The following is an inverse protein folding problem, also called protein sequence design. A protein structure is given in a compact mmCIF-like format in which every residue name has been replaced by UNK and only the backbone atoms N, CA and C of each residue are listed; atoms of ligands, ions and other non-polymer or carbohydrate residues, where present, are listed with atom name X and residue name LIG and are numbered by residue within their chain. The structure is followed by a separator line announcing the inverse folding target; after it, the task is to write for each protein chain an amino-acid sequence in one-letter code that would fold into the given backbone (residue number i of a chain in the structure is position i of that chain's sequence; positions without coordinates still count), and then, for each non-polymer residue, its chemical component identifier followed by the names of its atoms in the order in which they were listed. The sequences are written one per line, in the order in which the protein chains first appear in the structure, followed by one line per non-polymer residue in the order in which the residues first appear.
data_IF_366917171872
#
_entry.id   IF_366917171872
#
_cell.length_a   1.000
_cell.length_b   1.000
_cell.length_c   1.000
_cell.angle_alpha   90.00
_cell.angle_beta   90.00
_cell.angle_gamma   90.00
#
_symmetry.space_group_name_H-M   'P 1'
#
loop_
_entity.id
_entity.type
_entity.pdbx_description
1 polymer ?
#
# COMPACT_ATOMS: atom_id res chain seq x y z
N UNK A 1 -18.64 -12.90 6.93
CA UNK A 1 -19.54 -13.32 6.21
C UNK A 1 -21.04 -14.19 6.79
N UNK A 2 -22.04 -13.93 7.23
CA UNK A 2 -22.96 -14.86 7.52
C UNK A 2 -23.64 -15.48 6.34
N UNK A 3 -24.35 -16.73 6.10
CA UNK A 3 -25.33 -17.26 5.66
C UNK A 3 -26.06 -18.34 6.36
N UNK A 4 -26.93 -18.62 5.53
CA UNK A 4 -27.76 -19.70 5.87
C UNK A 4 -27.83 -20.77 4.73
N UNK A 5 -27.59 -22.20 5.63
CA UNK A 5 -27.40 -23.85 4.50
C UNK A 5 -28.10 -24.63 4.92
N UNK A 6 -29.31 -25.06 4.02
CA UNK A 6 -29.67 -26.36 4.32
C UNK A 6 -29.03 -27.50 4.02
N UNK A 7 -28.99 -27.76 4.79
CA UNK A 7 -28.12 -29.79 4.45
C UNK A 7 -29.61 -31.16 4.90
N UNK A 8 -29.95 -31.82 4.01
CA UNK A 8 -31.31 -32.43 4.21
C UNK A 8 -32.08 -31.54 4.64
N UNK A 9 -33.02 -32.11 5.84
CA UNK A 9 -33.52 -30.81 6.54
C UNK A 9 -33.18 -30.45 7.76
N UNK A 10 -32.49 -29.92 8.29
CA UNK A 10 -31.84 -29.51 8.88
C UNK A 10 -31.04 -27.95 8.04
N UNK A 11 -31.47 -26.47 8.56
CA UNK A 11 -30.76 -25.52 8.63
C UNK A 11 -30.20 -25.04 9.22
N UNK A 12 -28.49 -24.56 8.81
CA UNK A 12 -27.05 -24.26 9.60
C UNK A 12 -26.78 -23.11 9.16
N UNK A 13 -26.29 -22.02 10.44
CA UNK A 13 -26.27 -21.19 10.10
C UNK A 13 -24.67 -21.27 10.18
N UNK A 14 -23.89 -20.56 9.01
CA UNK A 14 -22.59 -20.60 8.35
C UNK A 14 -22.00 -19.14 8.52
N UNK A 15 -20.82 -19.31 9.70
CA UNK A 15 -20.52 -17.92 9.29
C UNK A 15 -18.75 -18.13 8.94
N UNK A 16 -18.48 -17.14 7.46
CA UNK A 16 -17.25 -17.69 6.99
C UNK A 16 -16.52 -16.37 7.03
N UNK A 17 -15.02 -16.88 7.28
CA UNK A 17 -14.20 -15.69 7.65
C UNK A 17 -13.13 -15.94 6.47
N UNK A 18 -12.76 -14.95 5.89
CA UNK A 18 -11.52 -14.76 4.59
C UNK A 18 -10.99 -14.08 5.17
N UNK A 19 -9.52 -14.42 4.89
CA UNK A 19 -7.88 -13.61 4.64
C UNK A 19 -7.43 -13.26 3.93
N UNK A 20 -6.85 -12.94 3.47
CA UNK A 20 -5.52 -12.82 2.57
C UNK A 20 -4.22 -12.82 3.02
N UNK A 21 -3.01 -13.67 2.67
CA UNK A 21 -1.93 -13.61 3.69
C UNK A 21 -0.97 -13.72 1.92
N UNK A 22 -0.16 -12.90 2.01
CA UNK A 22 1.18 -12.47 0.87
C UNK A 22 2.44 -12.89 1.37
N UNK A 23 3.11 -13.93 0.88
CA UNK A 23 4.26 -14.47 1.74
C UNK A 23 5.30 -13.74 1.15
N UNK A 24 6.63 -13.25 2.23
CA UNK A 24 7.20 -12.80 1.74
C UNK A 24 8.65 -13.18 1.04
N UNK A 25 9.02 -14.30 1.74
CA UNK A 25 9.98 -15.61 1.42
C UNK A 25 8.94 -16.22 0.50
N UNK A 26 10.37 -17.26 -0.55
CA UNK A 26 9.92 -18.61 -1.20
C UNK A 26 10.13 -19.64 0.46
N UNK A 27 9.69 -20.57 0.10
CA UNK A 27 9.65 -22.11 1.02
C UNK A 27 8.07 -22.47 1.38
N UNK A 28 8.33 -23.19 2.67
CA UNK A 28 7.28 -23.68 3.31
C UNK A 28 6.64 -22.56 4.26
N UNK A 29 5.72 -22.26 3.77
CA UNK A 29 5.09 -21.73 5.07
C UNK A 29 3.63 -22.43 5.73
N UNK A 30 3.90 -22.38 7.20
CA UNK A 30 2.89 -22.60 8.38
C UNK A 30 1.29 -21.33 7.78
N UNK A 31 0.46 -22.31 7.80
CA UNK A 31 -0.70 -21.25 8.25
C UNK A 31 -1.40 -21.79 9.02
N UNK A 32 -2.08 -21.56 9.99
CA UNK A 32 -2.61 -21.65 11.18
C UNK A 32 -1.76 -22.19 12.67
N UNK A 33 -2.87 -22.61 13.17
CA UNK A 33 -3.85 -23.29 13.21
C UNK A 33 -4.68 -22.01 13.67
N UNK A 34 -6.04 -22.10 12.99
CA UNK A 34 -7.01 -21.21 13.75
C UNK A 34 -7.92 -21.54 14.71
N UNK A 35 -8.06 -20.71 15.33
CA UNK A 35 -8.53 -20.62 16.84
C UNK A 35 -9.93 -19.72 16.86
N UNK A 36 -10.99 -20.30 17.26
CA UNK A 36 -12.00 -19.19 16.61
C UNK A 36 -12.96 -19.68 18.48
N UNK A 37 -12.86 -18.90 19.34
CA UNK A 37 -14.09 -18.75 20.74
C UNK A 37 -15.20 -17.97 19.93
N UNK A 38 -16.20 -18.61 20.08
CA UNK A 38 -17.63 -18.08 20.45
C UNK A 38 -18.49 -18.45 21.18
N UNK A 39 -19.66 -17.76 21.96
CA UNK A 39 -20.55 -17.69 22.62
C UNK A 39 -21.96 -18.26 21.63
N UNK A 40 -22.49 -19.85 21.50
CA UNK A 40 -23.97 -19.97 20.67
C UNK A 40 -24.89 -19.60 22.05
N UNK A 41 -26.05 -18.92 21.48
CA UNK A 41 -27.08 -18.98 21.96
C UNK A 41 -28.08 -20.34 21.64
N UNK A 42 -28.32 -20.97 22.65
CA UNK A 42 -28.85 -22.28 21.92
C UNK A 42 -30.71 -22.25 22.81
N UNK A 43 -31.29 -22.32 22.06
CA UNK A 43 -32.48 -22.55 22.32
C UNK A 43 -32.80 -24.01 23.44
N UNK A 44 -33.55 -24.04 24.87
CA UNK A 44 -33.71 -24.79 25.28
C UNK A 44 -34.78 -25.51 24.95
N UNK A 45 -34.73 -26.84 24.60
CA UNK A 45 -35.67 -27.80 24.46
C UNK A 45 -36.76 -28.30 26.10
N UNK A 46 -37.48 -27.82 26.14
CA UNK A 46 -38.35 -27.88 27.57
C UNK A 46 -38.67 -29.10 27.53
N UNK A 47 -38.13 -30.02 28.43
CA UNK A 47 -38.68 -31.63 28.82
C UNK A 47 -39.70 -31.37 29.66
N UNK A 48 -40.95 -31.31 28.89
CA UNK A 48 -42.12 -31.63 29.75
C UNK A 48 -42.67 -33.00 30.38
N UNK A 49 -41.84 -32.59 31.45
CA UNK A 49 -42.30 -33.87 32.98
C UNK A 49 -41.73 -33.42 33.92
N UNK A 50 -42.36 -31.91 34.44
CA UNK A 50 -42.75 -32.11 35.91
C UNK A 50 -44.27 -31.36 36.18
N UNK A 51 -44.91 -31.89 36.79
CA UNK A 51 -46.45 -31.80 37.23
C UNK A 51 -46.45 -30.67 38.35
N UNK A 52 -44.94 -30.23 39.06
CA UNK A 52 -44.70 -29.37 39.83
C UNK A 52 -44.16 -27.98 39.58
N UNK A 53 -43.97 -27.82 37.96
CA UNK A 53 -43.43 -26.42 38.13
C UNK A 53 -44.39 -25.29 37.67
N UNK A 54 -43.68 -24.40 38.47
CA UNK A 54 -44.47 -23.07 38.58
C UNK A 54 -44.93 -22.35 37.29
N UNK A 55 -45.96 -21.34 37.17
CA UNK A 55 -46.46 -21.84 36.11
C UNK A 55 -45.47 -20.25 35.15
N UNK A 56 -44.43 -19.27 36.33
CA UNK A 56 -43.74 -17.96 36.20
C UNK A 56 -42.26 -18.31 35.80
N UNK A 57 -41.99 -19.28 35.77
CA UNK A 57 -40.19 -19.46 35.98
C UNK A 57 -40.32 -19.77 34.35
N UNK A 58 -40.96 -20.29 33.53
CA UNK A 58 -40.77 -20.79 31.91
C UNK A 58 -40.68 -19.47 31.06
N UNK A 59 -40.62 -17.90 31.42
CA UNK A 59 -40.72 -16.93 30.14
C UNK A 59 -39.47 -16.44 30.46
N UNK A 60 -38.43 -16.63 31.52
CA UNK A 60 -37.17 -15.50 31.67
C UNK A 60 -36.17 -16.55 30.92
N UNK A 61 -35.75 -17.51 30.44
CA UNK A 61 -34.63 -18.32 30.42
C UNK A 61 -34.71 -19.68 29.18
N UNK A 62 -34.92 -18.80 28.54
CA UNK A 62 -35.62 -19.80 26.98
C UNK A 62 -34.32 -19.80 26.30
N UNK A 63 -32.62 -19.27 26.69
CA UNK A 63 -31.68 -19.73 25.64
C UNK A 63 -30.44 -20.16 26.59
N UNK A 64 -29.73 -20.88 26.63
CA UNK A 64 -28.53 -21.25 27.25
C UNK A 64 -27.17 -21.02 26.35
N UNK A 65 -26.89 -20.03 27.00
CA UNK A 65 -24.97 -19.96 26.51
C UNK A 65 -24.16 -20.97 26.59
N UNK A 66 -24.01 -21.35 25.55
CA UNK A 66 -22.54 -22.72 25.37
C UNK A 66 -21.32 -21.90 24.52
N UNK A 67 -20.37 -21.78 25.78
CA UNK A 67 -19.00 -21.07 25.04
C UNK A 67 -18.67 -22.39 23.87
N UNK A 68 -18.12 -22.08 22.51
CA UNK A 68 -17.91 -23.11 21.99
C UNK A 68 -16.21 -22.41 21.14
N UNK A 69 -14.98 -23.42 21.75
CA UNK A 69 -14.22 -23.04 20.94
C UNK A 69 -13.55 -24.24 19.70
N UNK A 70 -13.62 -23.79 18.31
CA UNK A 70 -13.13 -24.54 17.15
C UNK A 70 -11.50 -24.11 17.11
N UNK A 71 -11.28 -25.16 16.43
CA UNK A 71 -9.47 -25.32 15.79
C UNK A 71 -9.50 -26.15 14.62
N UNK A 72 -9.06 -24.86 13.69
CA UNK A 72 -9.05 -25.99 12.44
C UNK A 72 -7.25 -26.28 12.30
N UNK A 73 -7.05 -27.27 11.68
CA UNK A 73 -5.56 -27.75 11.49
C UNK A 73 -4.79 -26.85 11.08
N UNK A 74 -3.02 -26.59 11.17
CA UNK A 74 -3.08 -26.04 10.85
C UNK A 74 -2.32 -26.93 8.84
N UNK A 75 -1.85 -25.86 7.93
CA UNK A 75 -1.77 -26.24 6.73
C UNK A 75 -0.68 -25.69 6.09
N UNK A 76 0.56 -26.55 5.53
CA UNK A 76 1.71 -25.97 5.03
C UNK A 76 1.26 -25.94 3.36
N UNK A 77 2.04 -24.87 2.70
CA UNK A 77 1.70 -24.15 1.79
C UNK A 77 2.98 -23.89 1.34
N UNK A 78 3.62 -24.71 -0.45
CA UNK A 78 5.17 -24.20 -0.42
C UNK A 78 4.72 -23.18 -1.79
N UNK A 79 5.64 -21.99 -0.61
CA UNK A 79 5.74 -20.90 -1.65
C UNK A 79 6.77 -21.03 -3.11
N UNK A 80 6.67 -20.92 -3.82
CA UNK A 80 7.55 -20.95 -4.92
C UNK A 80 8.54 -19.74 -5.25
N UNK A 81 9.86 -20.02 -5.58
CA UNK A 81 10.87 -18.73 -5.92
C UNK A 81 10.45 -18.19 -6.69
N UNK A 82 10.69 -16.91 -7.16
CA UNK A 82 10.62 -16.46 -8.75
C UNK A 82 11.58 -16.35 -9.42
N UNK A 83 11.11 -16.89 -10.46
CA UNK A 83 12.58 -17.01 -11.51
C UNK A 83 13.54 -15.87 -11.38
N UNK A 84 14.88 -16.39 -12.39
CA UNK A 84 15.78 -15.22 -11.73
C UNK A 84 16.17 -15.20 -13.35
N UNK A 85 15.58 -15.51 -14.31
CA UNK A 85 15.92 -15.25 -15.98
C UNK A 85 14.81 -14.33 -16.15
N UNK A 86 15.16 -13.41 -16.98
CA UNK A 86 14.30 -12.19 -17.42
C UNK A 86 13.92 -11.37 -16.18
N UNK A 87 14.69 -11.07 -15.08
CA UNK A 87 14.11 -10.39 -14.10
C UNK A 87 14.85 -8.99 -14.36
N UNK A 88 13.87 -7.57 -14.73
CA UNK A 88 13.90 -6.86 -15.12
C UNK A 88 14.77 -6.25 -13.60
N UNK A 89 15.66 -5.08 -13.92
CA UNK A 89 16.32 -4.30 -13.03
C UNK A 89 15.57 -3.42 -12.18
N UNK A 90 14.49 -2.94 -12.95
CA UNK A 90 13.09 -2.32 -12.31
C UNK A 90 12.64 -2.91 -11.42
N UNK A 91 12.55 -4.32 -11.27
CA UNK A 91 11.55 -5.16 -10.47
C UNK A 91 11.99 -4.93 -8.78
N UNK A 92 10.79 -4.94 -8.12
CA UNK A 92 10.82 -4.68 -6.62
C UNK A 92 10.08 -4.87 -5.83
N UNK A 93 9.43 -6.74 -6.46
CA UNK A 93 9.19 -7.41 -5.99
C UNK A 93 7.07 -7.27 -6.08
N UNK A 94 6.82 -6.59 -6.72
CA UNK A 94 5.31 -6.83 -6.89
C UNK A 94 5.21 -7.74 -7.72
N UNK A 95 4.05 -8.88 -7.64
CA UNK A 95 3.54 -9.82 -7.93
C UNK A 95 2.13 -9.72 -8.35
N UNK A 96 1.73 -9.99 -9.59
CA UNK A 96 0.23 -9.82 -9.87
C UNK A 96 -0.28 -9.63 -11.41
N UNK A 97 -1.31 -8.70 -11.56
CA UNK A 97 -1.47 -8.53 -12.93
C UNK A 97 -1.98 -7.09 -12.61
N UNK A 98 -1.09 -6.13 -13.02
CA UNK A 98 -1.11 -4.54 -12.94
C UNK A 98 -1.47 -4.07 -14.39
N UNK A 99 -2.01 -2.52 -14.29
CA UNK A 99 -1.81 -1.29 -15.30
C UNK A 99 -1.07 -0.33 -14.44
N UNK A 100 -0.48 0.67 -15.55
CA UNK A 100 -0.27 2.12 -15.12
C UNK A 100 -0.64 2.96 -15.96
N UNK A 101 -0.51 4.24 -15.07
CA UNK A 101 -0.91 4.92 -15.21
C UNK A 101 -0.35 6.57 -15.01
N UNK A 102 0.23 7.90 -15.51
CA UNK A 102 1.20 8.21 -15.11
C UNK A 102 1.07 9.54 -15.45
N UNK A 103 1.05 10.93 -15.12
CA UNK A 103 0.74 12.14 -15.29
C UNK A 103 1.70 13.23 -14.64
N UNK A 104 1.99 14.08 -15.27
CA UNK A 104 2.66 15.18 -14.45
C UNK A 104 2.01 16.63 -14.93
N UNK A 105 2.29 17.89 -14.37
CA UNK A 105 1.65 18.95 -14.55
C UNK A 105 2.03 19.75 -13.47
N UNK A 106 2.01 20.60 -13.76
CA UNK A 106 2.28 21.69 -14.97
C UNK A 106 3.31 21.63 -16.41
N UNK A 107 3.28 21.13 -17.25
CA UNK A 107 4.09 20.97 -18.43
C UNK A 107 4.72 22.15 -18.83
N UNK A 108 4.64 23.06 -18.63
CA UNK A 108 5.56 24.63 -18.66
C UNK A 108 5.08 25.13 -17.41
N UNK A 109 6.89 25.54 -17.09
CA UNK A 109 6.96 25.65 -15.73
C UNK A 109 8.57 26.93 -15.94
N UNK A 110 8.92 27.31 -14.80
CA UNK A 110 10.05 28.39 -14.78
C UNK A 110 11.35 27.56 -13.74
N UNK A 111 12.69 27.90 -14.48
CA UNK A 111 13.81 27.20 -13.14
C UNK A 111 13.38 26.83 -11.43
N UNK A 112 12.98 25.94 -11.46
CA UNK A 112 12.71 26.23 -9.52
C UNK A 112 11.52 25.90 -9.52
N UNK A 113 10.64 26.09 -10.23
CA UNK A 113 8.98 26.06 -9.72
C UNK A 113 8.87 24.59 -9.87
N UNK A 114 7.87 23.72 -8.77
CA UNK A 114 7.70 22.36 -9.13
C UNK A 114 6.47 22.15 -10.01
N UNK A 115 6.48 20.22 -10.55
CA UNK A 115 6.24 19.84 -11.29
C UNK A 115 5.65 18.76 -10.24
N UNK A 116 3.92 18.33 -10.44
CA UNK A 116 3.76 17.27 -9.54
C UNK A 116 3.59 16.38 -10.86
N UNK A 117 4.41 14.93 -10.26
CA UNK A 117 3.90 13.35 -11.34
C UNK A 117 2.70 12.99 -10.39
N UNK A 118 1.77 12.38 -10.69
CA UNK A 118 0.77 11.48 -10.29
C UNK A 118 1.35 10.30 -11.02
N UNK A 119 1.41 8.83 -10.51
CA UNK A 119 1.88 7.31 -10.66
C UNK A 119 0.39 6.76 -10.17
N UNK A 120 -0.62 6.29 -11.04
CA UNK A 120 -1.38 5.39 -10.71
C UNK A 120 -0.89 4.04 -11.03
N UNK A 121 -0.86 3.24 -10.41
CA UNK A 121 -0.56 1.54 -10.26
C UNK A 121 -2.17 0.66 -9.79
N UNK A 122 -2.91 0.41 -10.71
CA UNK A 122 -4.08 -0.47 -10.46
C UNK A 122 -4.13 -2.04 -10.76
N UNK A 123 -4.76 -2.48 -9.94
CA UNK A 123 -4.70 -4.48 -10.81
C UNK A 123 -5.34 -5.26 -9.39
N UNK A 124 -4.47 -6.10 -9.58
CA UNK A 124 -4.78 -7.84 -8.75
C UNK A 124 -3.72 -8.14 -8.34
N UNK A 125 -3.25 -8.28 -6.79
CA UNK A 125 -2.07 -8.40 -6.05
C UNK A 125 -2.16 -7.92 -4.62
N UNK A 126 -0.86 -7.87 -4.26
CA UNK A 126 -0.76 -7.44 -2.80
C UNK A 126 -0.85 -5.63 -3.06
N UNK A 127 -1.85 -5.20 -2.93
CA UNK A 127 -2.04 -3.49 -3.69
C UNK A 127 -1.00 -2.51 -2.26
N UNK A 128 -0.90 -2.79 -1.54
CA UNK A 128 -0.66 -2.25 -0.22
C UNK A 128 0.89 -2.92 -0.45
N UNK A 129 1.50 -3.39 -0.83
CA UNK A 129 3.03 -3.70 -0.74
C UNK A 129 3.80 -3.12 -1.96
N UNK A 130 3.17 -2.21 -3.01
CA UNK A 130 3.68 -2.11 -4.22
C UNK A 130 4.41 -0.95 -3.67
N UNK A 131 5.61 -1.55 -4.50
CA UNK A 131 6.55 0.18 -4.57
C UNK A 131 7.08 0.63 -5.75
N UNK A 132 7.20 2.11 -5.47
CA UNK A 132 7.76 2.71 -7.20
C UNK A 132 9.15 3.07 -6.09
N UNK A 133 9.91 2.75 -6.93
CA UNK A 133 11.17 3.43 -6.76
C UNK A 133 11.09 4.67 -7.00
N UNK A 134 11.58 6.25 -5.92
CA UNK A 134 11.58 7.78 -5.72
C UNK A 134 12.40 8.00 -7.21
N UNK A 135 11.43 8.65 -7.91
CA UNK A 135 11.83 9.37 -9.05
C UNK A 135 13.26 10.19 -9.13
N UNK A 136 14.54 9.92 -9.18
CA UNK A 136 15.84 10.89 -8.54
C UNK A 136 16.33 10.62 -10.57
N UNK A 137 15.78 12.20 -11.01
CA UNK A 137 15.98 12.32 -12.30
C UNK A 137 16.95 13.29 -12.59
N UNK A 138 18.37 12.82 -13.25
CA UNK A 138 19.40 14.05 -13.42
C UNK A 138 19.07 15.36 -13.93
N UNK A 139 19.17 16.52 -13.24
CA UNK A 139 19.12 17.94 -13.44
C UNK A 139 17.15 18.58 -12.74
N UNK A 140 16.81 17.53 -11.76
CA UNK A 140 15.64 17.59 -10.84
C UNK A 140 15.93 17.09 -9.66
N UNK A 141 16.06 18.19 -8.46
CA UNK A 141 15.74 18.06 -7.20
C UNK A 141 14.30 17.41 -7.35
N UNK A 142 14.11 16.16 -6.44
CA UNK A 142 13.33 15.47 -6.16
C UNK A 142 12.72 15.15 -4.76
N UNK A 143 11.47 15.29 -4.12
CA UNK A 143 10.93 15.25 -2.95
C UNK A 143 10.36 13.69 -2.81
N UNK A 144 10.33 13.42 -1.65
CA UNK A 144 9.55 11.73 -0.70
C UNK A 144 8.44 11.68 -1.78
N UNK A 145 7.93 10.28 -2.37
CA UNK A 145 6.62 10.89 -2.71
C UNK A 145 5.78 10.38 -1.76
N UNK A 146 4.33 11.18 -1.68
CA UNK A 146 3.50 10.60 -1.16
C UNK A 146 2.51 9.83 -1.96
N UNK A 147 1.78 8.58 -0.76
CA UNK A 147 1.63 7.43 -1.09
C UNK A 147 -0.15 7.02 -1.12
N UNK A 148 -1.28 6.77 -1.60
CA UNK A 148 -2.56 6.71 -0.86
C UNK A 148 -3.12 5.34 -1.44
N UNK A 149 -3.90 4.50 -1.05
CA UNK A 149 -4.38 3.25 -1.04
C UNK A 149 -5.09 3.27 -1.35
N UNK A 150 -6.07 2.57 -2.59
CA UNK A 150 -7.43 2.30 -2.27
C UNK A 150 -7.49 0.93 -2.77
N UNK A 151 -8.33 0.38 -1.69
CA UNK A 151 -8.99 -1.06 -1.76
C UNK A 151 -9.87 -0.72 -2.59
N UNK A 152 -10.48 -2.20 -3.45
CA UNK A 152 -11.78 -2.34 -4.10
C UNK A 152 -12.42 -3.59 -3.48
N UNK A 153 -11.29 -4.28 -2.62
CA UNK A 153 -12.15 -5.42 -2.14
C UNK A 153 -11.76 -5.32 -0.61
N UNK A 154 -12.44 -6.21 0.50
CA UNK A 154 -12.02 -6.23 1.57
C UNK A 154 -10.83 -7.11 1.63
N UNK A 155 -10.45 -8.23 1.05
CA UNK A 155 -9.31 -8.47 1.05
C UNK A 155 -8.03 -7.55 0.86
N UNK A 156 -7.90 -6.57 0.30
CA UNK A 156 -6.80 -5.85 -0.23
C UNK A 156 -6.39 -6.56 -1.38
N UNK A 157 -6.39 -7.78 -2.39
CA UNK A 157 -6.34 -8.14 -3.02
C UNK A 157 -6.39 -7.35 -4.36
N UNK A 158 -7.42 -6.24 -5.09
CA UNK A 158 -7.80 -5.48 -5.88
C UNK A 158 -7.81 -4.10 -5.77
N UNK A 159 -7.42 -3.43 -6.42
CA UNK A 159 -7.30 -1.68 -5.84
C UNK A 159 -6.39 -1.16 -6.65
N UNK A 160 -6.23 -0.07 -6.48
CA UNK A 160 -4.72 0.88 -6.71
C UNK A 160 -4.17 1.28 -5.67
N UNK A 161 -3.06 1.92 -5.92
CA UNK A 161 -1.63 2.61 -5.04
C UNK A 161 -1.52 3.75 -5.98
N UNK A 162 -1.37 4.81 -5.62
CA UNK A 162 -1.17 6.02 -6.09
C UNK A 162 -0.39 6.64 -5.34
N UNK A 163 0.87 7.34 -6.57
CA UNK A 163 1.89 8.09 -6.00
C UNK A 163 2.37 9.53 -6.69
N UNK A 164 2.21 10.32 -5.50
CA UNK A 164 2.58 11.62 -6.00
C UNK A 164 3.90 12.19 -5.41
N UNK A 165 4.67 12.83 -7.00
CA UNK A 165 5.93 13.13 -6.14
C UNK A 165 6.31 14.39 -6.57
N UNK A 166 6.74 15.24 -5.89
CA UNK A 166 7.10 16.51 -6.67
C UNK A 166 8.57 16.47 -7.15
N UNK A 167 8.78 16.86 -8.17
CA UNK A 167 9.86 17.43 -8.87
C UNK A 167 10.34 18.87 -9.33
N UNK A 168 11.29 19.28 -9.21
CA UNK A 168 11.61 20.66 -9.52
C UNK A 168 13.28 20.82 -10.75
N UNK A 169 12.44 21.22 -11.70
CA UNK A 169 13.88 21.59 -12.91
C UNK A 169 14.98 22.81 -12.44
N UNK A 170 15.73 22.11 -12.59
CA UNK A 170 17.09 22.78 -11.80
C UNK A 170 17.64 23.56 -13.63
N UNK A 171 17.18 23.50 -14.41
CA UNK A 171 18.06 24.05 -15.49
C UNK A 171 17.15 24.30 -16.69
N UNK A 172 16.95 25.56 -17.30
CA UNK A 172 15.88 25.48 -18.16
C UNK A 172 16.31 25.06 -20.16
N UNK A 173 17.44 23.83 -19.92
CA UNK A 173 17.79 23.07 -21.14
C UNK A 173 17.06 21.87 -20.80
N UNK A 174 16.09 21.69 -19.79
CA UNK A 174 15.90 20.26 -19.56
C UNK A 174 14.39 20.41 -20.58
N UNK A 175 13.81 18.99 -21.45
CA UNK A 175 13.10 19.61 -22.70
C UNK A 175 12.11 18.36 -22.19
N UNK A 176 12.60 17.33 -21.12
CA UNK A 176 11.43 16.24 -20.96
C UNK A 176 11.69 15.68 -19.72
N UNK A 177 11.01 14.76 -18.96
CA UNK A 177 10.73 14.29 -17.32
C UNK A 177 11.05 12.65 -18.29
N UNK A 178 11.79 11.97 -17.56
CA UNK A 178 12.76 10.64 -17.85
C UNK A 178 11.24 9.83 -17.60
N UNK A 179 11.28 8.76 -18.75
CA UNK A 179 10.24 7.72 -18.29
C UNK A 179 10.26 7.19 -17.29
N UNK A 180 8.71 6.58 -16.89
CA UNK A 180 9.23 6.04 -15.44
C UNK A 180 8.60 4.73 -15.73
N UNK A 181 9.25 3.72 -14.91
CA UNK A 181 9.20 2.27 -14.96
C UNK A 181 8.66 1.45 -13.92
N UNK A 182 7.21 0.73 -14.07
CA UNK A 182 7.28 -0.27 -13.13
C UNK A 182 7.15 -1.72 -13.78
N UNK A 183 7.58 -2.91 -12.83
CA UNK A 183 7.86 -4.28 -13.46
C UNK A 183 7.39 -5.14 -12.16
N UNK A 184 6.82 -6.14 -12.92
CA UNK A 184 5.67 -6.90 -11.88
C UNK A 184 6.12 -8.35 -12.85
N UNK A 185 5.79 -9.57 -11.79
CA UNK A 185 5.98 -10.65 -12.21
C UNK A 185 4.31 -11.08 -12.13
N UNK A 186 3.92 -11.73 -13.68
CA UNK A 186 2.80 -12.11 -13.79
C UNK A 186 2.61 -13.91 -13.14
N UNK A 187 1.42 -13.90 -12.05
CA UNK A 187 1.98 -15.45 -11.95
C UNK A 187 1.01 -16.16 -12.56
N UNK A 188 0.09 -15.96 -13.51
CA UNK A 188 -0.53 -16.45 -14.52
C UNK A 188 0.14 -16.83 -15.82
N UNK A 189 0.91 -16.17 -16.23
CA UNK A 189 1.89 -16.23 -17.34
C UNK A 189 3.48 -16.55 -16.55
N UNK A 190 3.48 -16.57 -15.68
CA UNK A 190 4.83 -16.63 -15.11
C UNK A 190 5.87 -16.06 -15.70
N UNK A 191 5.48 -14.96 -15.91
CA UNK A 191 6.47 -13.94 -16.67
C UNK A 191 6.90 -12.46 -16.05
N UNK A 192 7.98 -12.02 -16.26
CA UNK A 192 7.72 -10.54 -15.83
C UNK A 192 7.47 -9.61 -16.64
N UNK A 193 6.60 -8.42 -16.66
CA UNK A 193 6.11 -7.32 -17.17
C UNK A 193 6.39 -6.00 -16.94
N UNK A 194 6.67 -5.06 -17.96
CA UNK A 194 7.66 -3.98 -17.12
C UNK A 194 6.51 -2.98 -17.96
N UNK A 195 6.13 -2.26 -17.21
CA UNK A 195 4.95 -0.83 -17.65
C UNK A 195 6.13 0.55 -18.04
N UNK A 196 5.90 1.07 -19.32
CA UNK A 196 6.74 2.41 -18.73
C UNK A 196 5.69 3.57 -19.35
N UNK A 197 5.29 4.79 -19.01
CA UNK A 197 4.89 6.17 -19.34
C UNK A 197 6.19 7.10 -19.14
N UNK A 198 6.13 7.52 -20.41
CA UNK A 198 6.49 8.97 -21.15
C UNK A 198 7.62 8.56 -21.68
N UNK A 199 8.63 9.25 -22.06
CA UNK A 199 8.93 10.24 -21.41
C UNK A 199 7.54 11.38 -21.39
N UNK A 200 8.02 12.76 -20.67
CA UNK A 200 6.92 13.74 -20.71
C UNK A 200 7.87 15.04 -21.19
N UNK A 201 6.81 15.51 -22.54
CA UNK A 201 7.85 17.02 -22.59
C UNK A 201 7.49 17.80 -21.25
N UNK A 202 8.45 18.68 -21.07
CA UNK A 202 8.58 19.71 -20.38
C UNK A 202 8.93 20.98 -20.96
N UNK A 203 8.79 21.77 -20.61
CA UNK A 203 8.87 23.12 -21.57
C UNK A 203 9.21 24.06 -20.13
N UNK A 204 10.40 24.49 -19.78
CA UNK A 204 11.43 24.89 -18.55
C UNK A 204 12.14 26.32 -19.36
N UNK A 205 10.89 27.42 -18.66
CA UNK A 205 11.71 28.64 -18.87
C UNK A 205 12.52 29.31 -18.25
N UNK A 206 13.50 30.31 -18.25
CA UNK A 206 14.79 30.76 -17.46
C UNK A 206 13.77 31.63 -16.12
N UNK A 207 14.72 31.30 -15.27
CA UNK A 207 14.28 32.14 -14.18
C UNK A 207 14.70 33.54 -14.39
N UNK A 208 13.99 34.14 -14.25
CA UNK A 208 14.17 35.78 -14.16
C UNK A 208 14.88 36.24 -13.51
N UNK A 209 15.29 35.87 -12.29
CA UNK A 209 16.29 36.02 -11.13
C UNK A 209 17.38 35.86 -11.56
N UNK A 210 18.71 36.93 -11.27
CA UNK A 210 19.97 36.19 -11.63
C UNK A 210 20.14 35.31 -10.81
N UNK A 211 20.70 34.39 -11.55
CA UNK A 211 21.50 33.46 -10.17
C UNK A 211 23.03 34.46 -10.02
N UNK A 212 22.82 34.71 -8.34
CA UNK A 212 23.60 35.51 -7.84
C UNK A 212 25.03 34.30 -7.97
N UNK A 213 26.26 34.21 -8.44
CA UNK A 213 27.34 33.57 -8.65
C UNK A 213 27.72 33.25 -6.92
N UNK A 214 27.95 31.90 -6.37
CA UNK A 214 28.19 31.67 -5.09
C UNK A 214 29.88 32.31 -5.43
N UNK A 215 29.93 33.31 -4.92
CA UNK A 215 31.85 34.02 -4.53
C UNK A 215 31.80 32.84 -3.83
N UNK A 216 32.91 31.26 -3.36
CA UNK A 216 33.57 31.28 -2.71
C UNK A 216 34.59 32.10 -1.79
N UNK A 217 33.70 32.58 -0.83
CA UNK A 217 34.37 33.19 0.43
C UNK A 217 35.70 33.12 0.62
N UNK A 218 36.67 33.83 0.78
CA UNK A 218 38.11 33.40 1.22
C UNK A 218 38.23 34.88 2.23
N UNK A 219 38.56 34.30 3.52
CA UNK A 219 39.50 35.15 4.47
C UNK A 219 39.04 36.49 4.58
N UNK A 220 38.12 37.02 5.74
CA UNK A 220 38.08 38.23 6.31
C UNK A 220 39.18 38.25 6.96
N UNK A 221 40.04 39.39 6.79
CA UNK A 221 40.96 40.25 7.87
C UNK A 221 40.26 40.57 8.80
N UNK A 222 40.90 40.77 9.58
CA UNK A 222 40.43 41.43 11.08
C UNK A 222 40.89 42.69 11.35
N UNK A 223 40.86 43.58 11.04
CA UNK A 223 41.35 45.08 11.30
C UNK A 223 40.28 45.43 12.31
N UNK A 224 40.90 45.65 13.64
CA UNK A 224 40.54 46.23 15.01
C UNK A 224 40.70 47.94 15.09
N UNK A 225 39.63 48.37 15.00
CA UNK A 225 39.60 50.03 15.69
C UNK A 225 39.06 49.76 17.04
N UNK A 226 39.91 51.00 17.41
CA UNK A 226 39.71 51.17 19.24
C UNK A 226 38.56 51.51 19.13
N UNK A 227 38.37 51.47 20.60
CA UNK A 227 36.94 52.67 21.10
C UNK A 227 37.28 53.68 21.59
N UNK A 228 36.42 54.62 21.62
CA UNK A 228 36.79 56.01 22.20
C UNK A 228 36.84 55.76 23.69
N UNK A 229 37.24 56.77 24.70
CA UNK A 229 36.93 56.46 25.99
C UNK A 229 36.04 57.23 26.62
N UNK A 230 35.07 56.82 28.14
CA UNK A 230 33.86 57.53 28.36
C UNK A 230 34.42 58.78 29.41
N UNK A 231 33.35 60.00 28.51
CA UNK A 231 33.04 60.97 28.68
C UNK A 231 32.76 61.04 30.61
N UNK A 232 33.12 62.02 31.63
CA UNK A 232 32.57 61.65 32.62
C UNK A 232 30.77 62.76 32.88
#
# INVERSE_FOLDING_TARGET
KQSRMQKGNQIYQVLTFRTAATPVKAGELQLGPVKQSMVLRIRQKQNRRSPFSEPFEGFFNRYQQVPVNLEAKAQTITVKPLPTANKPASFNGAVGRYTMQAKASPLEVTVGDPVTVNIQISGQGAIESLNLPKLDWPGFKSYEPSVTTKKDNPLGLLGSRIFEQVVIPESDKIAEMPKIEFSYFDPVTSRYRVLAKGPFPLKVNPSGKPVAPIVGGNTAQETGEPDPPPQT
#
